data_IF_878060074285
#
_entry.id   IF_878060074285
#
_cell.length_a   1.000
_cell.length_b   1.000
_cell.length_c   1.000
_cell.angle_alpha   90.00
_cell.angle_beta   90.00
_cell.angle_gamma   90.00
#
_symmetry.space_group_name_H-M   'P 1'
#
loop_
_entity.id
_entity.type
_entity.pdbx_description
1 polymer ?
#
# COMPACT_ATOMS: atom_id res chain seq x y z
N UNK A 1 41.16 -58.38 -50.36
CA UNK A 1 42.66 -58.77 -49.63
C UNK A 1 43.29 -57.42 -49.17
N UNK A 2 43.98 -56.77 -48.13
CA UNK A 2 43.06 -56.78 -46.68
C UNK A 2 43.94 -56.04 -45.90
N UNK A 3 43.33 -55.27 -45.14
CA UNK A 3 43.45 -53.91 -44.60
C UNK A 3 44.67 -54.33 -43.78
N UNK A 4 45.47 -53.39 -42.57
CA UNK A 4 46.20 -53.33 -41.37
C UNK A 4 45.88 -52.30 -40.88
N UNK A 5 45.05 -52.66 -39.88
CA UNK A 5 44.47 -51.75 -38.91
C UNK A 5 45.23 -50.07 -38.18
N UNK A 6 44.60 -49.48 -38.35
CA UNK A 6 44.96 -47.74 -37.74
C UNK A 6 44.99 -48.48 -36.63
N UNK A 7 45.42 -47.82 -35.73
CA UNK A 7 45.62 -47.90 -33.88
C UNK A 7 44.46 -47.15 -33.53
N UNK A 8 43.83 -46.92 -32.83
CA UNK A 8 42.38 -45.89 -32.00
C UNK A 8 43.70 -45.36 -31.19
N UNK A 9 43.37 -43.58 -31.77
CA UNK A 9 44.02 -43.11 -30.47
C UNK A 9 43.04 -42.44 -29.65
N UNK A 10 43.84 -42.28 -28.70
CA UNK A 10 43.49 -42.30 -26.95
C UNK A 10 42.78 -41.14 -27.26
N UNK A 11 41.27 -41.19 -26.09
CA UNK A 11 40.41 -39.70 -26.15
C UNK A 11 41.28 -39.24 -25.22
N UNK A 12 41.75 -37.90 -25.07
CA UNK A 12 42.13 -36.91 -24.38
C UNK A 12 41.22 -36.69 -23.45
N UNK A 13 42.14 -36.97 -22.04
CA UNK A 13 41.72 -36.82 -20.77
C UNK A 13 41.18 -35.29 -20.57
N UNK A 14 40.25 -35.14 -20.31
CA UNK A 14 39.40 -33.83 -19.95
C UNK A 14 39.90 -33.21 -18.68
N UNK A 15 41.01 -32.20 -18.64
CA UNK A 15 41.57 -31.33 -17.59
C UNK A 15 40.14 -31.19 -16.41
N UNK A 16 40.71 -32.54 -15.32
CA UNK A 16 39.60 -32.07 -14.22
C UNK A 16 39.73 -30.96 -13.58
N UNK A 17 39.10 -30.02 -13.33
CA UNK A 17 39.12 -28.52 -12.62
C UNK A 17 39.76 -28.82 -11.07
N UNK A 18 40.45 -28.68 -10.75
CA UNK A 18 41.65 -28.58 -9.16
C UNK A 18 40.19 -28.41 -7.89
N UNK A 19 40.13 -29.88 -7.59
CA UNK A 19 39.16 -29.43 -5.98
C UNK A 19 38.49 -28.23 -5.88
N UNK A 20 39.81 -27.46 -5.41
CA UNK A 20 39.68 -25.81 -4.37
C UNK A 20 38.91 -24.93 -5.57
N UNK A 21 39.01 -25.16 -7.19
CA UNK A 21 38.82 -24.19 -8.09
C UNK A 21 37.07 -24.13 -7.82
N UNK A 22 36.90 -25.87 -8.25
CA UNK A 22 35.35 -26.55 -8.05
C UNK A 22 34.80 -25.81 -6.61
N UNK A 23 35.36 -25.75 -5.49
CA UNK A 23 34.84 -25.21 -3.98
C UNK A 23 34.67 -23.73 -4.18
N UNK A 24 35.55 -22.93 -4.49
CA UNK A 24 35.34 -21.62 -5.17
C UNK A 24 34.79 -21.06 -5.90
N UNK A 25 34.39 -21.64 -6.55
CA UNK A 25 33.12 -21.47 -7.60
C UNK A 25 32.24 -21.89 -6.73
N UNK A 26 31.86 -22.97 -6.13
CA UNK A 26 30.44 -22.96 -5.82
C UNK A 26 30.37 -21.91 -4.85
N UNK A 27 30.93 -21.90 -3.45
CA UNK A 27 30.87 -20.96 -3.28
C UNK A 27 30.29 -19.36 -3.73
N UNK A 28 30.97 -18.93 -4.64
CA UNK A 28 30.63 -17.86 -5.29
C UNK A 28 29.67 -17.82 -5.48
N UNK A 29 28.89 -19.12 -6.10
CA UNK A 29 28.23 -18.93 -7.52
C UNK A 29 26.72 -18.92 -5.52
N UNK A 30 27.12 -19.83 -4.97
CA UNK A 30 25.81 -20.05 -3.83
C UNK A 30 26.22 -19.12 -3.45
N UNK A 31 26.80 -17.96 -3.44
CA UNK A 31 27.11 -16.56 -2.62
C UNK A 31 26.27 -15.77 -3.01
N UNK A 32 25.66 -15.50 -4.56
CA UNK A 32 25.31 -15.00 -5.55
C UNK A 32 23.83 -15.09 -5.63
N UNK A 33 23.70 -16.18 -5.44
CA UNK A 33 22.26 -16.53 -5.22
C UNK A 33 21.99 -16.13 -4.07
N UNK A 34 22.21 -16.77 -2.69
CA UNK A 34 21.75 -16.39 -1.42
C UNK A 34 21.85 -14.72 -1.46
N UNK A 35 22.70 -13.94 -1.69
CA UNK A 35 22.97 -12.12 -1.92
C UNK A 35 21.45 -12.17 -2.85
N UNK A 36 21.13 -12.89 -4.12
CA UNK A 36 20.06 -12.64 -5.09
C UNK A 36 18.35 -12.48 -4.70
N UNK A 37 18.43 -13.94 -3.95
CA UNK A 37 17.47 -14.38 -3.01
C UNK A 37 17.16 -13.85 -1.77
N UNK A 38 18.18 -13.17 -1.30
CA UNK A 38 17.90 -12.26 0.02
C UNK A 38 17.46 -10.86 -0.13
N UNK A 39 17.91 -10.40 -1.67
CA UNK A 39 17.61 -8.93 -2.02
C UNK A 39 16.01 -9.21 -2.48
N UNK A 40 15.92 -10.46 -3.19
CA UNK A 40 14.85 -10.47 -3.84
C UNK A 40 13.13 -10.68 -2.65
N UNK A 41 13.95 -11.36 -1.43
CA UNK A 41 12.72 -11.15 -0.37
C UNK A 41 12.90 -9.90 0.64
N UNK A 42 13.71 -9.21 -0.08
CA UNK A 42 13.79 -8.08 0.99
C UNK A 42 13.37 -6.63 0.11
N UNK A 43 12.96 -7.21 -1.16
CA UNK A 43 12.37 -5.95 -2.38
C UNK A 43 11.80 -4.97 -1.26
N UNK A 44 11.28 -4.21 -0.40
CA UNK A 44 10.40 -3.34 -0.26
C UNK A 44 9.42 -3.10 -1.55
N UNK A 45 8.51 -3.47 -0.78
CA UNK A 45 7.36 -3.44 -1.60
C UNK A 45 7.26 -1.81 -2.57
N UNK A 46 7.67 -1.64 -3.81
CA UNK A 46 7.97 -0.67 -4.54
C UNK A 46 6.54 0.23 -4.98
N UNK A 47 5.40 -0.89 -4.98
CA UNK A 47 3.86 -0.92 -5.58
C UNK A 47 3.29 0.48 -4.44
N UNK A 48 3.96 0.32 -3.38
CA UNK A 48 3.41 1.61 -2.35
C UNK A 48 4.25 3.50 -2.59
N UNK A 49 3.43 4.07 -2.97
CA UNK A 49 4.51 5.29 -2.78
C UNK A 49 4.96 5.76 -1.74
N UNK A 50 5.74 6.28 -1.16
CA UNK A 50 6.13 7.17 -0.21
C UNK A 50 4.78 7.73 0.34
N UNK A 51 4.57 7.25 1.67
CA UNK A 51 3.45 8.41 2.49
C UNK A 51 4.21 8.18 4.10
N UNK A 52 3.53 9.00 4.79
CA UNK A 52 3.68 9.68 6.52
C UNK A 52 2.26 9.51 6.81
N UNK A 53 1.75 8.90 7.95
CA UNK A 53 0.98 9.49 8.92
C UNK A 53 1.23 10.93 9.81
N UNK A 54 0.43 11.92 9.37
CA UNK A 54 0.96 13.07 10.10
C UNK A 54 -0.17 13.66 10.97
N UNK A 55 -1.41 13.17 11.37
CA UNK A 55 -1.85 13.26 12.47
C UNK A 55 -3.45 12.46 12.37
N UNK A 56 -3.56 11.96 13.98
CA UNK A 56 -4.64 10.94 13.70
C UNK A 56 -5.32 11.44 14.82
N UNK A 57 -7.15 11.68 14.81
CA UNK A 57 -7.76 12.05 15.75
C UNK A 57 -9.37 11.05 15.92
N UNK A 58 -9.33 10.55 16.79
CA UNK A 58 -10.42 9.21 16.87
C UNK A 58 -10.34 8.44 15.75
N UNK A 59 -11.59 8.19 14.88
CA UNK A 59 -11.66 7.47 13.50
C UNK A 59 -10.96 8.38 12.27
N UNK A 60 -10.19 9.51 12.50
CA UNK A 60 -10.36 10.08 10.97
C UNK A 60 -8.63 10.22 11.59
N UNK A 61 -7.76 10.16 10.23
CA UNK A 61 -6.42 9.85 9.94
C UNK A 61 -5.65 10.90 8.59
N UNK A 62 -5.22 11.84 9.05
CA UNK A 62 -4.53 12.97 7.76
C UNK A 62 -3.42 12.03 7.12
N UNK A 63 -3.54 11.58 6.25
CA UNK A 63 -2.09 11.04 5.76
C UNK A 63 -1.37 12.35 4.41
N UNK A 64 0.05 12.21 4.68
CA UNK A 64 0.71 13.32 3.70
C UNK A 64 1.46 11.94 2.36
N UNK A 65 1.06 12.37 1.72
CA UNK A 65 2.06 11.77 0.11
C UNK A 65 2.84 13.13 0.07
N UNK A 66 4.03 12.80 -0.67
CA UNK A 66 4.76 13.83 -1.33
C UNK A 66 4.42 14.53 -2.58
N UNK A 67 4.44 15.76 -2.69
CA UNK A 67 3.64 16.51 -3.51
C UNK A 67 3.81 16.26 -5.03
N UNK A 68 4.76 15.43 -5.30
CA UNK A 68 5.44 14.68 -6.84
C UNK A 68 4.36 13.70 -6.77
N UNK A 69 4.00 13.13 -6.02
CA UNK A 69 3.14 11.61 -5.70
C UNK A 69 1.88 11.78 -7.17
N UNK A 70 1.83 11.00 -7.88
CA UNK A 70 1.09 11.19 -8.79
C UNK A 70 -0.77 9.99 -8.63
N UNK A 71 -1.44 10.54 -9.02
CA UNK A 71 -2.77 10.19 -8.96
C UNK A 71 -2.62 8.67 -9.54
N UNK A 72 -2.36 7.79 -10.13
CA UNK A 72 -1.94 6.44 -10.05
C UNK A 72 -1.26 6.13 -9.25
N UNK A 73 -0.51 6.61 -8.38
CA UNK A 73 0.25 5.89 -7.30
C UNK A 73 -0.06 6.25 -5.76
N UNK A 74 -0.99 7.31 -6.17
CA UNK A 74 -2.43 7.62 -5.12
C UNK A 74 -3.34 6.39 -5.04
N UNK A 75 -3.57 6.14 -6.41
CA UNK A 75 -4.66 5.04 -6.51
C UNK A 75 -4.33 3.92 -5.80
N UNK A 76 -3.01 3.65 -6.47
CA UNK A 76 -2.11 2.58 -5.72
C UNK A 76 -2.39 2.09 -4.26
N UNK A 77 -2.10 3.40 -3.38
CA UNK A 77 -2.13 3.51 -2.46
C UNK A 77 -3.52 3.07 -1.36
N UNK A 78 -4.74 3.74 -2.31
CA UNK A 78 -6.34 3.48 -1.72
C UNK A 78 -6.51 2.19 -2.28
N UNK A 79 -5.74 1.56 -2.79
CA UNK A 79 -6.20 0.01 -3.11
C UNK A 79 -5.36 -0.62 -2.25
N UNK A 80 -4.28 -0.74 -1.59
CA UNK A 80 -3.73 -1.02 -0.57
C UNK A 80 -4.70 -0.65 0.63
N UNK A 81 -5.27 0.38 0.52
CA UNK A 81 -5.64 0.20 2.20
C UNK A 81 -6.99 -0.21 1.96
N UNK A 82 -7.41 -0.59 0.71
CA UNK A 82 -8.75 -1.57 0.76
C UNK A 82 -8.18 -3.03 0.95
N UNK A 83 -6.96 -3.38 0.32
CA UNK A 83 -6.95 -4.68 0.46
C UNK A 83 -6.72 -5.29 1.56
N UNK A 84 -6.00 -4.50 2.75
CA UNK A 84 -5.68 -4.25 3.88
C UNK A 84 -7.19 -4.53 4.63
N UNK A 85 -8.26 -3.67 4.35
CA UNK A 85 -9.66 -3.96 4.86
C UNK A 85 -10.11 -5.30 4.28
N UNK A 86 -10.26 -5.30 3.29
CA UNK A 86 -10.38 -7.31 3.23
C UNK A 86 -9.97 -7.85 3.38
N UNK A 87 -8.76 -8.30 3.79
CA UNK A 87 -7.42 -9.00 4.23
C UNK A 87 -8.14 -9.76 5.73
N UNK A 88 -7.75 -8.37 6.59
CA UNK A 88 -7.38 -8.31 7.81
C UNK A 88 -8.09 -7.41 8.77
N UNK A 89 -8.53 -6.24 7.79
CA UNK A 89 -8.63 -4.65 8.86
C UNK A 89 -7.55 -4.81 10.02
N UNK A 90 -6.58 -4.81 10.02
CA UNK A 90 -5.58 -4.27 10.62
C UNK A 90 -4.37 -3.39 10.03
N UNK A 91 -4.60 -2.54 10.30
CA UNK A 91 -4.23 -0.92 9.54
C UNK A 91 -2.38 -0.78 10.77
N UNK A 92 -2.76 -1.95 11.71
CA UNK A 92 -1.34 -1.47 12.35
C UNK A 92 -0.29 -1.13 11.49
N UNK A 93 -0.16 -2.47 10.86
CA UNK A 93 1.12 -2.51 9.59
C UNK A 93 1.48 -1.42 8.54
N UNK A 94 0.17 -0.37 7.89
CA UNK A 94 0.20 0.79 7.75
C UNK A 94 0.66 1.88 8.82
N UNK A 95 1.18 1.63 9.82
CA UNK A 95 1.53 2.85 11.04
C UNK A 95 0.14 3.60 11.47
N UNK A 96 -0.75 3.29 11.30
CA UNK A 96 -2.18 3.71 11.54
C UNK A 96 -2.10 3.24 12.82
N UNK A 97 -2.90 3.95 14.00
CA UNK A 97 -2.92 3.86 15.38
C UNK A 97 -4.48 3.11 15.67
N UNK A 98 -4.44 2.22 16.40
CA UNK A 98 -6.04 1.57 16.55
C UNK A 98 -6.75 2.66 16.70
N UNK A 99 -7.62 2.61 15.59
CA UNK A 99 -9.14 3.72 15.79
C UNK A 99 -10.30 2.83 16.64
N UNK A 100 -11.59 2.94 17.06
CA UNK A 100 -11.88 2.47 17.78
C UNK A 100 -11.40 1.51 19.23
N UNK A 101 -10.29 2.11 20.02
CA UNK A 101 -9.40 1.22 21.14
C UNK A 101 -10.73 0.46 21.81
N UNK A 102 -11.84 1.12 22.17
CA UNK A 102 -12.02 1.03 23.30
C UNK A 102 -14.04 0.32 22.59
N UNK A 103 -13.95 -0.24 21.68
CA UNK A 103 -14.80 -0.73 21.06
C UNK A 103 -14.91 -2.46 21.36
N UNK A 104 -16.23 -2.89 22.07
CA UNK A 104 -15.75 -4.55 22.18
C UNK A 104 -16.03 -5.58 20.68
N UNK A 105 -16.75 -4.69 19.46
CA UNK A 105 -16.47 -5.47 18.10
C UNK A 105 -14.96 -5.20 17.54
N UNK A 106 -13.90 -4.39 18.21
CA UNK A 106 -12.68 -4.63 17.98
C UNK A 106 -11.78 -3.49 17.29
N UNK A 107 -10.39 -3.63 16.91
CA UNK A 107 -10.12 -2.34 16.51
C UNK A 107 -10.54 -2.08 15.09
N UNK A 108 -10.40 -0.90 14.44
CA UNK A 108 -10.47 -0.42 13.25
C UNK A 108 -12.08 -0.19 12.83
N UNK A 109 -12.99 -0.91 13.53
CA UNK A 109 -14.38 -0.54 13.40
C UNK A 109 -14.63 0.65 11.98
N UNK A 110 -14.42 1.79 12.44
CA UNK A 110 -14.67 3.23 11.82
C UNK A 110 -13.23 3.61 11.68
N UNK A 111 -12.61 4.08 10.37
CA UNK A 111 -11.38 4.40 9.88
C UNK A 111 -12.10 5.06 8.76
N UNK A 112 -11.70 6.53 8.64
CA UNK A 112 -11.32 7.77 7.67
C UNK A 112 -9.86 8.26 7.46
N UNK A 113 -9.39 7.79 6.01
CA UNK A 113 -8.04 8.24 6.02
C UNK A 113 -8.15 9.26 4.91
N UNK A 114 -7.84 10.69 5.24
CA UNK A 114 -7.73 11.51 3.93
C UNK A 114 -6.51 11.73 3.65
N UNK A 115 -5.85 11.68 2.68
CA UNK A 115 -4.49 11.99 1.65
C UNK A 115 -4.67 13.30 1.17
N UNK A 116 -3.01 14.08 1.75
CA UNK A 116 -2.90 15.44 1.38
C UNK A 116 -1.78 14.93 0.81
N UNK A 117 -1.13 16.44 -0.41
CA UNK A 117 -0.20 16.52 -0.87
C UNK A 117 0.74 17.60 0.12
N UNK A 118 -0.28 18.40 0.58
CA UNK A 118 0.22 19.95 1.69
C UNK A 118 0.48 19.46 2.98
N UNK A 119 1.66 19.05 3.33
CA UNK A 119 1.89 18.79 4.96
C UNK A 119 1.12 19.91 5.83
N UNK A 120 0.78 20.68 5.68
CA UNK A 120 0.07 21.81 6.22
C UNK A 120 -1.29 21.03 6.63
N UNK A 121 -2.21 20.60 5.74
CA UNK A 121 -3.45 19.93 6.36
C UNK A 121 -3.32 18.45 6.93
N UNK A 122 -1.85 18.01 7.18
CA UNK A 122 -1.88 17.13 8.16
C UNK A 122 -1.01 17.28 9.36
N UNK A 123 -1.43 18.22 9.59
CA UNK A 123 -0.77 18.46 11.10
C UNK A 123 -1.71 18.71 12.36
N UNK A 124 -1.66 18.15 13.26
CA UNK A 124 -2.63 17.54 14.28
C UNK A 124 -3.40 19.07 14.57
N UNK A 125 -3.27 20.05 14.46
CA UNK A 125 -3.71 21.23 14.78
C UNK A 125 -5.01 21.73 13.54
N UNK A 126 -4.28 21.81 12.37
CA UNK A 126 -5.64 21.72 11.70
C UNK A 126 -6.37 20.49 11.22
N UNK A 127 -5.67 18.87 11.79
CA UNK A 127 -7.03 18.06 11.82
C UNK A 127 -8.13 18.06 13.10
N UNK A 128 -7.53 18.49 14.07
CA UNK A 128 -8.08 18.26 15.27
C UNK A 128 -9.39 20.00 14.88
N UNK A 129 -9.11 21.27 14.38
CA UNK A 129 -9.60 22.24 14.28
C UNK A 129 -10.55 21.55 12.96
N UNK A 130 -10.54 20.74 12.04
CA UNK A 130 -11.53 20.63 11.05
C UNK A 130 -12.51 19.12 11.93
N UNK A 131 -11.86 18.67 12.75
CA UNK A 131 -12.82 17.39 13.44
C UNK A 131 -13.48 18.12 15.02
N UNK A 132 -12.97 19.21 15.38
CA UNK A 132 -14.06 19.95 16.55
C UNK A 132 -14.59 20.67 16.24
N UNK A 133 -15.20 21.48 14.86
CA UNK A 133 -15.82 22.26 14.45
C UNK A 133 -16.90 22.11 14.19
N UNK A 134 -18.33 21.84 15.09
CA UNK A 134 -19.25 21.80 14.99
C UNK A 134 -19.67 23.48 14.75
N UNK A 135 -19.00 24.60 15.03
CA UNK A 135 -19.65 26.22 14.78
C UNK A 135 -19.61 26.58 13.99
N UNK A 136 -20.72 26.92 13.58
CA UNK A 136 -21.75 28.08 12.31
C UNK A 136 -20.58 28.87 11.87
N UNK A 137 -19.54 29.71 11.99
CA UNK A 137 -19.08 30.63 11.65
C UNK A 137 -18.70 30.93 10.10
N UNK A 138 -18.21 31.84 9.44
CA UNK A 138 -17.89 31.77 8.20
C UNK A 138 -16.46 31.25 7.86
N UNK A 139 -15.95 31.45 8.60
CA UNK A 139 -14.52 31.57 8.66
C UNK A 139 -13.92 29.69 9.25
N UNK A 140 -14.65 29.31 9.66
CA UNK A 140 -14.35 27.59 9.79
C UNK A 140 -15.33 27.18 8.95
N UNK A 141 -16.59 28.06 8.20
CA UNK A 141 -17.04 26.73 6.83
C UNK A 141 -16.10 27.73 6.06
N UNK A 142 -15.10 28.46 5.90
CA UNK A 142 -14.50 28.42 4.31
C UNK A 142 -13.00 27.62 4.95
N UNK A 143 -12.47 27.61 6.30
CA UNK A 143 -11.33 26.23 6.53
C UNK A 143 -11.57 25.22 6.36
N UNK A 144 -13.22 24.58 6.44
CA UNK A 144 -13.57 22.93 5.97
C UNK A 144 -13.71 23.04 4.57
N UNK A 145 -14.16 23.69 4.07
CA UNK A 145 -14.33 23.92 2.23
C UNK A 145 -12.80 24.04 1.76
N UNK A 146 -11.89 24.34 2.56
CA UNK A 146 -10.58 24.39 1.96
C UNK A 146 -9.68 23.43 2.61
N UNK A 147 -9.82 22.85 3.58
CA UNK A 147 -9.69 21.38 3.92
C UNK A 147 -10.54 19.92 3.10
N UNK A 148 -11.43 20.06 3.41
CA UNK A 148 -11.97 19.39 2.12
C UNK A 148 -11.60 19.29 0.36
N UNK A 149 -11.13 20.44 -0.09
CA UNK A 149 -10.76 20.39 -1.49
C UNK A 149 -9.18 20.35 -1.37
N UNK A 150 -8.54 20.35 -0.62
CA UNK A 150 -7.23 20.17 -0.57
C UNK A 150 -7.01 18.67 -0.32
N UNK A 151 -8.09 17.57 0.09
CA UNK A 151 -7.79 16.05 -0.36
C UNK A 151 -7.48 15.56 -1.70
N UNK A 152 -6.55 14.55 -1.87
CA UNK A 152 -6.58 14.39 -2.91
C UNK A 152 -6.92 13.14 -3.45
N UNK A 153 -7.27 12.63 -2.33
CA UNK A 153 -8.08 10.83 -2.29
C UNK A 153 -8.37 10.70 -0.97
N UNK A 154 -8.88 9.59 -0.43
CA UNK A 154 -9.19 9.04 0.53
C UNK A 154 -10.11 7.34 0.31
N UNK A 155 -9.93 7.32 1.94
CA UNK A 155 -10.66 5.65 2.10
C UNK A 155 -11.09 5.88 3.10
N UNK A 156 -12.44 5.30 3.19
CA UNK A 156 -13.25 4.72 4.62
C UNK A 156 -13.55 3.03 5.08
N UNK A 157 -13.64 3.26 5.86
CA UNK A 157 -13.98 1.40 6.41
C UNK A 157 -15.15 1.52 7.24
N UNK A 158 -16.49 1.41 7.56
CA UNK A 158 -17.40 1.46 8.76
C UNK A 158 -18.18 -0.04 8.86
N UNK A 159 -19.59 0.14 9.70
CA UNK A 159 -20.31 -0.85 9.64
C UNK A 159 -20.91 -1.68 8.62
N UNK A 160 -20.75 -0.78 7.24
CA UNK A 160 -21.70 -1.11 5.93
C UNK A 160 -20.66 -1.39 4.97
N UNK A 161 -19.23 -1.23 5.14
CA UNK A 161 -17.96 -1.57 4.00
C UNK A 161 -16.84 -0.85 3.70
N UNK A 162 -16.26 -0.51 3.19
CA UNK A 162 -15.24 0.31 2.67
C UNK A 162 -15.76 0.61 0.99
N UNK A 163 -14.90 2.28 0.99
CA UNK A 163 -14.73 2.78 0.06
C UNK A 163 -13.62 3.30 0.04
N UNK A 164 -13.18 3.68 -1.39
CA UNK A 164 -11.88 4.13 -1.63
C UNK A 164 -12.11 5.63 -2.62
N UNK A 165 -11.62 6.43 -2.99
CA UNK A 165 -11.46 7.20 -3.84
C UNK A 165 -10.05 8.49 -4.67
N UNK A 166 -10.69 9.37 -5.49
CA UNK A 166 -9.76 10.03 -5.85
C UNK A 166 -10.36 11.51 -5.95
N UNK A 167 -9.51 12.60 -5.77
CA UNK A 167 -10.10 13.46 -5.70
C UNK A 167 -10.68 13.84 -4.02
N UNK A 168 -11.35 15.46 -4.19
CA UNK A 168 -11.79 15.82 -2.71
C UNK A 168 -12.45 15.63 -2.34
N UNK A 169 -12.75 15.73 -0.68
CA UNK A 169 -13.74 14.96 -0.11
C UNK A 169 -14.62 16.03 0.19
N UNK A 170 -15.78 15.35 -0.11
CA UNK A 170 -17.28 16.04 0.11
C UNK A 170 -18.61 14.98 1.03
N UNK A 171 -18.07 15.62 2.44
CA UNK A 171 -18.57 15.36 3.86
C UNK A 171 -20.12 15.61 3.53
N UNK A 172 -20.54 16.94 3.13
CA UNK A 172 -21.58 17.64 3.57
C UNK A 172 -22.46 17.21 2.21
N UNK A 173 -21.86 16.64 0.68
CA UNK A 173 -23.02 16.14 -0.18
C UNK A 173 -23.15 17.71 -0.93
N UNK A 174 -21.61 18.46 -0.80
CA UNK A 174 -21.85 19.86 -1.26
C UNK A 174 -22.35 19.94 -2.93
N UNK A 175 -23.06 20.90 -3.50
CA UNK A 175 -23.44 20.59 -4.40
C UNK A 175 -22.10 21.49 -5.27
N UNK A 176 -21.12 21.92 -5.29
CA UNK A 176 -19.75 22.39 -5.46
C UNK A 176 -19.58 21.86 -6.53
N UNK A 177 -19.72 21.56 -7.91
CA UNK A 177 -19.51 21.14 -8.75
C UNK A 177 -17.65 21.20 -9.30
N UNK A 178 -17.09 21.67 -8.02
CA UNK A 178 -15.86 21.72 -8.69
C UNK A 178 -15.01 20.89 -7.83
N UNK A 179 -15.66 19.51 -7.17
CA UNK A 179 -15.15 18.72 -6.46
C UNK A 179 -15.67 17.38 -6.59
N UNK A 180 -15.28 17.03 -7.72
CA UNK A 180 -15.34 15.93 -8.75
C UNK A 180 -14.20 15.24 -7.72
N UNK A 181 -15.42 13.89 -7.02
CA UNK A 181 -14.71 12.65 -6.03
C UNK A 181 -15.32 11.61 -7.33
N UNK A 182 -14.01 11.06 -7.81
CA UNK A 182 -14.05 9.68 -8.15
C UNK A 182 -13.94 8.34 -7.62
N UNK A 183 -14.65 7.04 -7.85
CA UNK A 183 -14.20 6.26 -7.18
C UNK A 183 -13.50 5.37 -7.24
N UNK A 184 -12.42 4.94 -6.50
CA UNK A 184 -11.58 3.85 -7.43
C UNK A 184 -13.06 2.43 -6.85
N UNK A 185 -12.92 2.51 -6.05
CA UNK A 185 -13.82 0.72 -5.61
C UNK A 185 -15.18 1.85 -3.99
N UNK A 186 -16.10 0.43 -4.16
CA UNK A 186 -17.16 0.79 -3.43
C UNK A 186 -17.68 -0.74 -3.16
N UNK A 187 -17.86 -0.99 -1.34
CA UNK A 187 -18.07 -2.36 -1.39
C UNK A 187 -18.43 -2.58 -0.21
N UNK A 188 -19.32 -3.69 0.39
CA UNK A 188 -20.19 -3.93 0.77
C UNK A 188 -19.18 -5.06 1.63
N UNK A 189 -19.15 -5.18 3.77
CA UNK A 189 -18.22 -6.50 3.83
C UNK A 189 -18.58 -7.63 3.32
N UNK A 190 -19.67 -7.80 2.55
CA UNK A 190 -20.12 -9.21 2.15
C UNK A 190 -19.61 -9.16 0.89
N UNK A 191 -19.42 -8.08 -0.11
CA UNK A 191 -18.83 -8.16 -1.25
C UNK A 191 -17.63 -8.38 -1.44
N UNK A 192 -17.08 -7.65 -0.79
CA UNK A 192 -15.27 -7.97 -0.10
C UNK A 192 -14.73 -9.32 0.36
N UNK A 193 -15.51 -9.76 0.71
CA UNK A 193 -15.78 -11.26 1.31
C UNK A 193 -15.24 -12.51 0.20
N UNK A 194 -16.19 -11.46 -0.40
CA UNK A 194 -16.31 -12.83 -1.71
C UNK A 194 -15.17 -12.79 -2.67
N UNK A 195 -14.39 -11.42 -2.85
CA UNK A 195 -13.18 -11.03 -3.59
C UNK A 195 -12.14 -12.06 -3.08
N UNK A 196 -11.74 -12.05 -1.26
CA UNK A 196 -11.13 -12.08 -0.75
C UNK A 196 -10.91 -14.43 -1.42
N UNK A 197 -12.20 -15.02 -1.78
CA UNK A 197 -12.62 -16.43 -1.96
C UNK A 197 -12.00 -16.86 -3.36
N UNK A 198 -12.32 -15.72 -4.45
CA UNK A 198 -12.02 -16.57 -5.52
C UNK A 198 -10.61 -15.54 -5.91
N UNK A 199 -9.81 -15.20 -4.74
CA UNK A 199 -7.85 -14.71 -5.13
C UNK A 199 -6.93 -15.98 -4.96
N UNK A 200 -7.45 -16.86 -3.93
CA UNK A 200 -6.89 -18.32 -3.04
C UNK A 200 -6.60 -19.11 -4.58
N UNK A 201 -5.30 -19.55 -4.74
CA UNK A 201 -5.46 -20.63 -5.61
C UNK A 201 -5.47 -21.90 -5.04
N UNK A 202 -6.19 -22.37 -5.49
CA UNK A 202 -6.27 -24.06 -5.60
C UNK A 202 -5.26 -24.51 -4.88
N UNK A 203 -5.61 -25.49 -4.13
CA UNK A 203 -4.54 -26.52 -3.09
C UNK A 203 -3.13 -26.97 -3.89
#
# INVERSE_FOLDING_TARGET
MDSPHKSPGQPARRKKFDPIVLMGLGILIGGIFVISLGMFLSRPDRSIPPYSIGAQEGSLVAVHVPPYTSDPEIQTLVRRFGDVGRATRDFADMKIRPTTSDDPRGRYQTLQILIFSDPFWTEPDNLHRYVANEVDDDSEKTFRKNFEAAVRAGYRADADGQAGWIGPWNRSGSKDRTLTMQWVFQETWEEASLHNQTSSPAP
#
